data_IF_179718569426
#
_entry.id   IF_179718569426
#
_cell.length_a   1.000
_cell.length_b   1.000
_cell.length_c   1.000
_cell.angle_alpha   90.00
_cell.angle_beta   90.00
_cell.angle_gamma   90.00
#
_symmetry.space_group_name_H-M   'P 1'
#
loop_
_entity.id
_entity.type
_entity.pdbx_description
1 polymer ?
#
# COMPACT_ATOMS: atom_id res chain seq x y z
N UNK A 1 -30.50 -21.34 8.10
CA UNK A 1 -29.89 -22.28 6.80
C UNK A 1 -30.56 -22.05 5.71
N UNK A 2 -29.59 -20.62 5.10
CA UNK A 2 -29.85 -20.22 3.77
C UNK A 2 -28.65 -19.66 3.73
N UNK A 3 -27.63 -20.41 3.06
CA UNK A 3 -26.20 -19.98 2.98
C UNK A 3 -25.80 -18.49 2.24
N UNK A 4 -25.68 -17.79 2.12
CA UNK A 4 -25.01 -16.38 1.97
C UNK A 4 -23.93 -16.30 1.76
N UNK A 5 -23.52 -17.55 1.13
CA UNK A 5 -21.65 -17.60 0.81
C UNK A 5 -21.36 -17.37 -0.88
N UNK A 6 -22.20 -17.01 -1.49
CA UNK A 6 -22.07 -17.43 -2.95
C UNK A 6 -21.91 -15.79 -3.34
N UNK A 7 -21.20 -14.95 -3.20
CA UNK A 7 -20.93 -14.21 -4.10
C UNK A 7 -19.19 -13.07 -3.97
N UNK A 8 -18.51 -13.71 -4.19
CA UNK A 8 -17.37 -13.16 -4.03
C UNK A 8 -16.51 -14.06 -5.31
N UNK A 9 -16.83 -14.64 -6.23
CA UNK A 9 -16.51 -15.01 -7.15
C UNK A 9 -15.75 -13.70 -8.32
N UNK A 10 -14.61 -12.87 -7.81
CA UNK A 10 -14.33 -11.54 -8.53
C UNK A 10 -13.23 -11.05 -7.34
N UNK A 11 -12.99 -11.77 -6.08
CA UNK A 11 -11.97 -10.52 -5.46
C UNK A 11 -10.87 -10.70 -6.33
N UNK A 12 -10.58 -9.45 -7.13
CA UNK A 12 -9.23 -8.60 -7.32
C UNK A 12 -8.69 -9.12 -5.72
N UNK A 13 -7.49 -10.20 -5.67
CA UNK A 13 -6.74 -10.01 -4.77
C UNK A 13 -5.60 -9.43 -4.38
N UNK A 14 -6.23 -8.25 -3.99
CA UNK A 14 -5.60 -6.80 -2.89
C UNK A 14 -4.94 -7.24 -2.01
N UNK A 15 -3.73 -6.76 -2.05
CA UNK A 15 -2.88 -7.11 -0.58
C UNK A 15 -2.30 -6.21 -0.01
N UNK A 16 -2.80 -6.11 0.87
CA UNK A 16 -2.65 -5.06 2.20
C UNK A 16 -1.35 -4.76 2.62
N UNK A 17 -0.65 -3.42 2.57
CA UNK A 17 0.48 -3.12 2.77
C UNK A 17 0.98 -2.34 3.96
N UNK A 18 1.32 -2.81 4.92
CA UNK A 18 1.97 -1.91 6.23
C UNK A 18 3.43 -1.41 6.51
N UNK A 19 3.81 -0.53 5.98
CA UNK A 19 5.14 0.37 5.73
C UNK A 19 5.42 1.13 6.83
N UNK A 20 6.25 0.82 8.25
CA UNK A 20 6.90 1.64 9.23
C UNK A 20 8.07 2.58 8.44
N UNK A 21 7.80 4.14 8.92
CA UNK A 21 8.30 4.78 8.51
C UNK A 21 9.62 5.10 9.96
N UNK A 22 10.90 4.91 9.38
CA UNK A 22 11.64 5.26 10.10
C UNK A 22 11.63 6.88 11.01
N UNK A 23 11.16 7.46 10.14
CA UNK A 23 10.37 9.16 10.52
C UNK A 23 9.53 9.59 9.65
N UNK A 24 8.26 10.50 10.65
CA UNK A 24 7.39 11.21 9.67
C UNK A 24 7.56 11.57 8.58
N UNK A 25 6.81 11.45 8.05
CA UNK A 25 6.92 12.02 5.90
C UNK A 25 6.65 13.24 6.50
N UNK A 26 7.12 14.79 5.81
CA UNK A 26 7.12 15.89 6.04
C UNK A 26 5.68 15.96 5.10
N UNK A 27 5.08 17.17 4.85
CA UNK A 27 3.35 17.48 4.27
C UNK A 27 4.37 17.49 2.75
N UNK A 28 5.56 17.97 2.51
CA UNK A 28 5.55 18.07 1.00
C UNK A 28 6.04 16.64 0.69
N UNK A 29 6.72 16.08 1.47
CA UNK A 29 6.81 14.08 0.67
C UNK A 29 5.42 13.55 0.94
N UNK A 30 4.75 13.59 1.65
CA UNK A 30 3.65 13.28 1.81
C UNK A 30 2.94 13.46 0.46
N UNK A 31 2.38 14.63 0.05
CA UNK A 31 2.03 15.19 -0.83
C UNK A 31 2.49 14.67 -2.14
N UNK A 32 4.09 14.24 -2.32
CA UNK A 32 4.77 13.68 -3.22
C UNK A 32 4.65 12.68 -3.67
N UNK A 33 4.30 11.57 -2.49
CA UNK A 33 4.08 10.02 -2.47
C UNK A 33 2.85 9.78 -2.76
N UNK A 34 1.65 11.07 -2.44
CA UNK A 34 0.21 10.86 -2.83
C UNK A 34 0.29 10.85 -4.16
N UNK A 35 1.01 12.39 -4.96
CA UNK A 35 0.93 12.50 -6.57
C UNK A 35 1.49 10.71 -7.30
N UNK A 36 2.47 10.45 -6.92
CA UNK A 36 3.39 9.19 -7.65
C UNK A 36 2.22 7.84 -7.19
N UNK A 37 1.66 7.87 -6.00
CA UNK A 37 0.46 6.76 -6.08
C UNK A 37 -0.90 6.97 -6.78
N UNK A 38 -1.17 8.28 -6.79
CA UNK A 38 -2.43 8.33 -7.96
C UNK A 38 -1.84 8.18 -9.70
N UNK A 39 -0.29 8.28 -9.90
CA UNK A 39 -0.18 7.99 -11.14
C UNK A 39 0.58 6.36 -11.66
N UNK A 40 0.72 5.52 -10.26
CA UNK A 40 0.82 4.03 -10.34
C UNK A 40 -0.20 3.15 -10.48
N UNK A 41 -1.38 3.78 -9.21
CA UNK A 41 -2.86 2.78 -8.86
C UNK A 41 -3.30 3.80 -8.37
N UNK A 42 -4.71 4.36 -8.94
CA UNK A 42 -5.63 4.67 -8.53
C UNK A 42 -5.98 4.07 -6.77
N UNK A 43 -6.19 3.04 -7.51
CA UNK A 43 -6.40 1.92 -5.86
C UNK A 43 -5.45 2.07 -4.67
N UNK A 44 -4.55 2.20 -4.85
CA UNK A 44 -3.36 2.14 -3.93
C UNK A 44 -3.73 3.90 -3.20
N UNK A 45 -4.02 4.37 -4.18
CA UNK A 45 -4.00 6.11 -4.06
C UNK A 45 -5.09 6.32 -2.93
N UNK A 46 -6.23 5.37 -3.45
CA UNK A 46 -7.32 5.70 -2.34
C UNK A 46 -7.91 5.45 -1.36
N UNK A 47 -7.06 3.82 -1.07
CA UNK A 47 -6.89 3.44 0.19
C UNK A 47 -5.43 3.29 0.65
N UNK A 48 -4.63 4.31 0.14
CA UNK A 48 -3.63 5.29 1.25
C UNK A 48 -3.48 5.92 2.31
N UNK A 49 -3.41 5.25 3.38
CA UNK A 49 -3.74 5.92 4.67
C UNK A 49 -2.24 6.31 5.07
N UNK A 50 -2.16 7.89 5.37
CA UNK A 50 -0.63 8.11 6.02
C UNK A 50 -0.85 8.64 7.14
N UNK A 51 -0.36 7.56 8.31
CA UNK A 51 -0.08 8.21 9.22
C UNK A 51 1.36 8.67 10.07
N UNK A 52 1.73 9.01 10.82
CA UNK A 52 2.94 9.88 11.65
C UNK A 52 4.03 8.67 11.70
N UNK A 53 3.83 7.84 11.40
CA UNK A 53 5.18 6.57 11.42
C UNK A 53 5.06 5.50 10.82
N UNK A 54 3.69 5.57 10.00
CA UNK A 54 3.09 4.16 9.08
C UNK A 54 2.12 4.58 8.03
N UNK A 55 2.57 4.20 6.90
CA UNK A 55 1.72 4.16 5.60
C UNK A 55 0.70 2.69 5.80
N UNK A 56 0.19 2.78 5.74
CA UNK A 56 -1.30 1.25 5.14
C UNK A 56 -1.84 1.76 3.75
N UNK A 57 -1.92 0.69 2.96
CA UNK A 57 -2.42 0.73 1.61
C UNK A 57 -2.53 -0.37 1.23
N UNK A 58 -3.70 -0.93 0.16
CA UNK A 58 -4.02 -1.66 -0.34
C UNK A 58 -3.49 -1.55 -1.79
N UNK A 59 -2.89 -2.68 -2.81
CA UNK A 59 -2.21 -2.35 -3.69
C UNK A 59 -2.75 -4.12 -4.68
N UNK A 60 -3.25 -3.96 -6.03
CA UNK A 60 -3.40 -5.33 -6.88
C UNK A 60 -2.02 -5.47 -7.33
N UNK A 61 -1.70 -6.97 -6.77
CA UNK A 61 -0.17 -6.99 -7.45
C UNK A 61 -0.36 -7.51 -8.54
N UNK A 62 -1.32 -7.47 -9.66
CA UNK A 62 -1.16 -7.67 -10.58
C UNK A 62 -0.47 -6.41 -11.78
N UNK A 63 -0.23 -5.44 -10.85
CA UNK A 63 -0.38 -4.17 -11.46
C UNK A 63 0.81 -3.24 -10.93
N UNK A 64 1.05 -3.07 -9.80
CA UNK A 64 2.01 -3.29 -8.68
C UNK A 64 2.35 -3.95 -8.05
N UNK A 65 3.48 -3.75 -7.52
CA UNK A 65 4.20 -4.76 -6.51
C UNK A 65 4.71 -4.08 -4.96
N UNK A 66 4.47 -4.72 -3.78
CA UNK A 66 5.40 -3.69 -2.52
C UNK A 66 6.44 -3.20 -2.77
N UNK A 67 7.66 -3.87 -3.55
CA UNK A 67 8.79 -3.26 -3.74
C UNK A 67 8.83 -1.86 -4.57
N UNK A 68 7.87 -2.13 -5.61
CA UNK A 68 7.46 -0.45 -6.17
C UNK A 68 7.07 0.51 -5.30
N UNK A 69 5.93 0.28 -4.23
CA UNK A 69 5.40 1.29 -3.74
C UNK A 69 6.94 1.50 -2.04
N UNK A 70 7.57 0.71 -2.13
CA UNK A 70 8.90 1.28 -0.95
C UNK A 70 9.77 2.25 -1.75
N UNK A 71 10.07 1.74 -3.22
CA UNK A 71 10.87 2.67 -4.26
C UNK A 71 10.01 4.46 -3.98
N UNK A 72 9.15 4.20 -4.30
CA UNK A 72 8.01 5.65 -4.23
C UNK A 72 7.77 6.11 -2.88
N UNK A 73 7.83 5.38 -1.80
CA UNK A 73 8.07 6.03 -0.45
C UNK A 73 9.89 7.18 -0.50
N UNK A 74 10.56 6.61 -0.72
CA UNK A 74 11.84 6.24 -0.92
C UNK A 74 12.20 7.80 -1.77
N UNK A 75 11.62 7.71 -3.06
CA UNK A 75 11.51 8.87 -4.11
C UNK A 75 11.09 10.04 -3.78
N UNK A 76 9.92 9.84 -2.91
CA UNK A 76 9.10 11.26 -1.99
C UNK A 76 9.52 11.85 -0.63
N UNK A 77 11.01 11.14 -0.84
CA UNK A 77 11.60 11.60 0.65
C UNK A 77 11.80 10.81 1.95
N UNK A 78 10.72 9.76 1.54
CA UNK A 78 10.26 9.06 3.00
C UNK A 78 11.67 7.89 3.48
N UNK A 79 11.51 7.71 4.63
CA UNK A 79 12.95 7.27 5.29
C UNK A 79 12.24 5.94 5.74
N UNK A 80 12.31 5.08 4.96
CA UNK A 80 11.92 3.35 5.51
C UNK A 80 12.28 2.90 6.65
N UNK A 81 11.40 2.38 7.49
CA UNK A 81 12.02 1.62 8.82
C UNK A 81 11.66 0.20 8.69
N UNK A 82 10.77 -0.40 9.38
CA UNK A 82 10.68 -1.76 9.00
C UNK A 82 9.28 -1.79 8.03
N UNK A 83 8.96 -2.93 6.97
CA UNK A 83 8.28 -3.33 6.45
C UNK A 83 7.64 -4.57 6.81
N UNK A 84 6.11 -4.26 7.18
CA UNK A 84 5.61 -5.58 7.37
C UNK A 84 4.62 -5.55 6.20
N UNK A 85 4.94 -7.10 5.55
CA UNK A 85 3.57 -7.41 4.40
C UNK A 85 2.83 -8.72 4.69
N UNK A 86 1.65 -8.81 4.95
CA UNK A 86 0.94 -9.56 4.80
C UNK A 86 0.35 -10.55 3.77
N UNK A 87 1.82 -10.74 2.83
CA UNK A 87 1.71 -11.77 2.20
C UNK A 87 2.29 -13.29 2.68
N UNK A 88 1.78 -14.12 2.59
CA UNK A 88 2.01 -15.37 2.90
C UNK A 88 3.05 -15.94 2.36
N UNK A 89 4.39 -16.10 3.21
CA UNK A 89 5.28 -17.13 1.94
C UNK A 89 4.81 -18.31 1.46
N UNK A 90 3.83 -18.48 0.61
CA UNK A 90 3.58 -20.13 -0.31
C UNK A 90 4.87 -20.58 -0.54
N UNK A 91 5.27 -21.14 0.57
CA UNK A 91 6.31 -22.31 0.41
C UNK A 91 5.97 -23.59 -0.52
#
# INVERSE_FOLDING_TARGET
>A
MVDDAEKLSGAEEYIAAEIDLAEPLDPEQEKNLRDALEQLDAQAFDSCDIGPKRISLCYDPTRTSQEKLLQLIKQAGGKLGNVESEGSPLL
#
